data_IF_840523874053
#
_entry.id   IF_840523874053
#
_cell.length_a   1.000
_cell.length_b   1.000
_cell.length_c   1.000
_cell.angle_alpha   90.00
_cell.angle_beta   90.00
_cell.angle_gamma   90.00
#
_symmetry.space_group_name_H-M   'P 1'
#
loop_
_entity.id
_entity.type
_entity.pdbx_description
1 polymer ?
#
# COMPACT_ATOMS: atom_id res chain seq x y z
N UNK A 1 27.26 -15.70 25.45
CA UNK A 1 26.27 -15.49 24.31
C UNK A 1 26.21 -13.56 23.90
N UNK A 2 26.64 -13.34 23.22
CA UNK A 2 26.55 -11.96 22.55
C UNK A 2 26.87 -11.41 21.42
N UNK A 3 25.78 -11.38 20.31
CA UNK A 3 26.04 -11.02 19.21
C UNK A 3 26.25 -10.13 18.27
N UNK A 4 27.47 -9.48 17.94
CA UNK A 4 27.71 -8.33 17.33
C UNK A 4 26.52 -7.67 16.81
N UNK A 5 25.90 -6.90 17.01
CA UNK A 5 25.04 -5.96 16.23
C UNK A 5 25.90 -4.86 15.82
N UNK A 6 27.49 -4.53 15.77
CA UNK A 6 28.05 -3.61 15.74
C UNK A 6 28.28 -2.89 14.08
N UNK A 7 28.53 -3.75 13.20
CA UNK A 7 28.86 -3.88 11.41
C UNK A 7 27.75 -2.92 10.57
N UNK A 8 26.09 -3.22 10.94
CA UNK A 8 24.97 -2.29 9.91
C UNK A 8 24.76 -1.52 9.97
N UNK A 9 24.82 -0.45 11.14
CA UNK A 9 24.64 0.53 11.47
C UNK A 9 25.49 1.69 10.79
N UNK A 10 26.99 1.63 11.40
CA UNK A 10 28.22 2.30 10.76
C UNK A 10 28.45 2.31 9.05
N UNK A 11 27.75 1.02 8.64
CA UNK A 11 27.65 1.37 6.81
C UNK A 11 27.17 2.11 6.33
N UNK A 12 25.57 2.26 6.91
CA UNK A 12 24.62 3.52 6.28
C UNK A 12 24.91 5.04 6.95
N UNK A 13 25.62 5.33 8.09
CA UNK A 13 26.00 6.30 8.21
C UNK A 13 27.12 6.50 7.86
N UNK A 14 27.71 5.97 7.22
CA UNK A 14 28.87 6.36 6.19
C UNK A 14 28.58 6.81 4.94
N UNK A 15 27.94 6.15 4.53
CA UNK A 15 26.72 6.15 3.29
C UNK A 15 26.05 7.23 3.26
N UNK A 16 25.17 8.06 4.27
CA UNK A 16 24.49 9.23 4.59
C UNK A 16 25.82 10.33 4.80
N UNK A 17 26.50 10.68 5.60
CA UNK A 17 27.84 11.48 5.63
C UNK A 17 28.42 11.66 4.35
N UNK A 18 28.62 10.86 3.61
CA UNK A 18 29.37 11.05 2.37
C UNK A 18 27.88 11.98 1.01
N UNK A 19 27.29 11.57 1.22
CA UNK A 19 25.69 12.26 0.22
C UNK A 19 25.95 13.58 0.42
N UNK A 20 26.29 14.30 1.43
CA UNK A 20 26.65 15.81 1.79
C UNK A 20 28.00 16.18 0.14
N UNK A 21 28.70 15.49 0.47
CA UNK A 21 30.43 15.16 -0.02
C UNK A 21 29.87 15.12 -1.42
N UNK A 22 28.99 14.31 -1.76
CA UNK A 22 29.12 14.57 -3.36
C UNK A 22 27.77 15.38 -4.18
N UNK A 23 27.37 16.43 -3.13
CA UNK A 23 26.66 17.70 -3.61
C UNK A 23 27.79 18.37 -4.11
N UNK A 24 29.20 18.52 -3.19
CA UNK A 24 29.76 19.72 -3.40
C UNK A 24 31.15 19.56 -4.20
N UNK A 25 31.36 17.98 -4.93
CA UNK A 25 32.04 17.82 -6.05
C UNK A 25 30.97 18.03 -7.63
N UNK A 26 30.63 18.86 -8.05
CA UNK A 26 30.20 19.26 -9.23
C UNK A 26 30.07 18.08 -10.01
N UNK A 27 30.14 17.34 -10.05
CA UNK A 27 28.90 15.72 -10.33
C UNK A 27 28.29 16.35 -11.12
N UNK A 28 27.55 16.73 -12.25
CA UNK A 28 26.35 16.42 -12.61
C UNK A 28 25.29 15.61 -12.28
N UNK A 29 24.72 15.22 -11.21
CA UNK A 29 23.37 14.36 -11.00
C UNK A 29 22.93 14.65 -12.09
N UNK A 30 22.93 13.07 -12.96
CA UNK A 30 22.05 12.85 -14.34
C UNK A 30 20.91 13.33 -14.08
N UNK A 31 19.98 14.06 -14.39
CA UNK A 31 18.64 14.52 -14.45
C UNK A 31 17.80 13.48 -13.94
N UNK A 32 16.81 12.97 -13.24
CA UNK A 32 15.90 12.24 -12.90
C UNK A 32 14.92 12.48 -13.87
N UNK A 33 14.62 11.37 -14.67
CA UNK A 33 13.56 11.35 -16.17
C UNK A 33 12.55 11.88 -15.12
N UNK A 34 11.70 12.68 -16.05
CA UNK A 34 10.33 13.42 -15.65
C UNK A 34 9.24 12.33 -15.19
N UNK A 35 8.82 12.48 -14.36
CA UNK A 35 7.67 11.64 -13.93
C UNK A 35 6.94 11.21 -14.94
N UNK A 36 6.36 9.68 -15.12
CA UNK A 36 5.55 9.81 -15.97
C UNK A 36 4.18 10.35 -15.37
N UNK A 37 3.68 10.68 -16.81
CA UNK A 37 1.81 10.87 -16.54
C UNK A 37 1.35 10.32 -16.23
N UNK A 38 0.38 10.14 -14.84
CA UNK A 38 -0.52 9.00 -14.77
C UNK A 38 -1.49 9.11 -15.67
N UNK A 39 -1.64 7.56 -16.32
CA UNK A 39 -2.64 7.82 -17.65
C UNK A 39 -4.28 7.17 -17.19
N UNK A 40 -5.05 7.88 -17.69
CA UNK A 40 -6.80 8.35 -17.35
C UNK A 40 -7.45 6.93 -16.80
N UNK A 41 -6.48 5.68 -17.35
CA UNK A 41 -7.24 4.59 -16.52
C UNK A 41 -6.82 4.25 -14.80
N UNK A 42 -5.91 5.17 -14.46
CA UNK A 42 -5.39 5.21 -13.21
C UNK A 42 -5.80 6.16 -12.15
N UNK A 43 -7.26 5.42 -11.99
CA UNK A 43 -7.95 6.66 -10.64
C UNK A 43 -7.91 5.73 -9.51
N UNK A 44 -7.70 6.42 -8.61
CA UNK A 44 -7.65 6.24 -7.11
C UNK A 44 -8.55 5.00 -6.83
N UNK A 45 -9.43 4.93 -7.67
CA UNK A 45 -9.85 3.47 -7.13
C UNK A 45 -9.60 2.26 -7.87
N UNK A 46 -9.36 2.46 -8.78
CA UNK A 46 -7.95 1.40 -9.00
C UNK A 46 -6.24 1.51 -8.89
N UNK A 47 -6.28 2.53 -7.98
CA UNK A 47 -4.78 2.27 -7.23
C UNK A 47 -4.90 1.99 -5.49
N UNK A 48 -5.90 1.82 -5.47
CA UNK A 48 -6.30 1.53 -3.84
C UNK A 48 -6.62 0.12 -3.71
N UNK A 49 -5.85 -0.91 -3.22
CA UNK A 49 -5.84 -2.64 -2.57
C UNK A 49 -5.96 -2.44 -1.09
N UNK A 50 -6.52 -2.92 -1.30
CA UNK A 50 -7.57 -3.57 0.45
C UNK A 50 -7.02 -4.84 0.63
N UNK A 51 -6.19 -5.18 1.64
CA UNK A 51 -5.75 -6.78 1.92
C UNK A 51 -6.69 -7.17 3.12
N UNK A 52 -7.58 -8.24 3.06
CA UNK A 52 -8.10 -8.98 4.05
C UNK A 52 -7.13 -10.17 4.41
N UNK A 53 -7.76 -10.90 5.25
CA UNK A 53 -7.16 -12.24 5.86
C UNK A 53 -7.83 -13.24 5.00
N UNK A 54 -7.72 -13.33 3.38
CA UNK A 54 -8.14 -14.38 2.32
C UNK A 54 -8.39 -13.88 1.09
N UNK A 55 -8.35 -12.67 1.26
CA UNK A 55 -8.93 -11.97 -0.62
C UNK A 55 -8.06 -10.96 -0.43
N UNK A 56 -8.28 -10.33 -1.81
CA UNK A 56 -7.56 -8.80 -2.07
C UNK A 56 -9.26 -8.38 -2.44
N UNK A 57 -9.30 -6.98 -2.45
CA UNK A 57 -10.39 -6.26 -2.80
C UNK A 57 -9.64 -5.09 -3.48
N UNK A 58 -9.67 -4.74 -4.97
CA UNK A 58 -9.23 -3.85 -5.87
C UNK A 58 -10.23 -3.05 -6.95
N UNK A 59 -10.61 -2.15 -6.91
CA UNK A 59 -11.71 -1.63 -7.68
C UNK A 59 -13.04 -2.57 -7.65
N UNK A 60 -13.43 -2.62 -6.57
CA UNK A 60 -14.64 -3.28 -6.07
C UNK A 60 -14.52 -4.47 -6.88
N UNK A 61 -13.31 -5.13 -7.14
CA UNK A 61 -13.31 -6.77 -7.25
C UNK A 61 -12.49 -7.46 -6.54
N UNK A 62 -12.99 -8.77 -5.79
CA UNK A 62 -12.32 -9.37 -5.01
C UNK A 62 -11.50 -10.66 -6.00
N UNK A 63 -10.96 -10.47 -5.33
CA UNK A 63 -9.57 -11.35 -5.91
C UNK A 63 -9.05 -12.58 -4.69
N UNK A 64 -8.33 -13.85 -5.27
CA UNK A 64 -7.97 -14.55 -4.19
C UNK A 64 -7.22 -15.31 -4.73
N UNK A 65 -5.70 -15.28 -4.24
CA UNK A 65 -4.38 -14.86 -4.63
C UNK A 65 -4.66 -13.94 -5.95
N UNK A 66 -4.28 -14.59 -7.10
CA UNK A 66 -3.90 -13.86 -8.36
C UNK A 66 -5.70 -14.22 -9.30
N UNK A 67 -6.13 -14.82 -8.75
CA UNK A 67 -7.41 -15.00 -9.70
C UNK A 67 -8.81 -14.03 -9.44
N UNK A 68 -9.58 -13.20 -10.36
CA UNK A 68 -11.10 -12.81 -10.09
C UNK A 68 -11.68 -13.70 -9.54
N UNK A 69 -12.14 -13.54 -8.33
CA UNK A 69 -13.22 -14.17 -7.80
C UNK A 69 -14.30 -13.90 -8.06
N UNK A 70 -14.90 -12.83 -8.29
CA UNK A 70 -16.33 -12.10 -7.92
C UNK A 70 -16.07 -10.38 -8.37
N UNK A 71 -17.63 -9.82 -9.11
CA UNK A 71 -17.20 -8.44 -8.28
C UNK A 71 -18.47 -8.39 -7.16
N UNK A 72 -18.01 -7.10 -6.82
CA UNK A 72 -18.85 -6.53 -5.52
C UNK A 72 -20.20 -6.37 -5.49
N UNK A 73 -20.88 -6.92 -4.72
CA UNK A 73 -22.62 -6.53 -4.62
C UNK A 73 -22.53 -4.62 -4.46
N UNK A 74 -23.64 -4.39 -5.00
CA UNK A 74 -24.01 -2.47 -4.45
C UNK A 74 -23.75 -2.47 -2.92
N UNK A 75 -24.08 -3.30 -2.06
CA UNK A 75 -24.79 -3.08 -0.45
C UNK A 75 -22.86 -3.08 0.07
N UNK A 76 -21.86 -4.05 -0.36
CA UNK A 76 -20.78 -4.49 -0.42
C UNK A 76 -20.04 -3.27 -0.85
N UNK A 77 -19.96 -2.32 -1.30
CA UNK A 77 -19.45 -1.23 -2.13
C UNK A 77 -19.51 -0.70 -1.24
N UNK A 78 -20.76 0.18 -0.99
CA UNK A 78 -21.03 1.16 0.38
C UNK A 78 -20.42 0.79 1.20
N UNK A 79 -20.26 -0.26 1.38
CA UNK A 79 -19.30 -0.86 2.92
C UNK A 79 -17.88 -0.41 3.24
N UNK A 80 -17.41 -0.91 1.62
CA UNK A 80 -15.81 -0.56 1.09
C UNK A 80 -15.82 0.65 1.28
N UNK A 81 -16.54 1.64 0.75
CA UNK A 81 -16.59 3.46 0.72
C UNK A 81 -16.21 3.70 1.85
N UNK A 82 -17.31 3.22 2.84
CA UNK A 82 -17.29 3.71 4.20
C UNK A 82 -16.03 3.20 4.79
N UNK A 83 -15.61 2.06 4.94
CA UNK A 83 -14.40 1.69 5.35
C UNK A 83 -13.20 2.60 4.56
N UNK A 84 -13.11 2.75 3.71
CA UNK A 84 -12.02 3.46 2.86
C UNK A 84 -12.06 5.23 3.52
N UNK A 85 -13.25 5.75 3.55
CA UNK A 85 -13.02 7.19 4.20
C UNK A 85 -13.19 6.76 5.80
N UNK A 86 -13.29 5.89 6.22
CA UNK A 86 -12.89 5.79 7.84
C UNK A 86 -11.65 5.77 8.01
N UNK A 87 -10.85 5.11 7.10
CA UNK A 87 -9.14 4.63 6.97
C UNK A 87 -8.54 6.00 6.84
N UNK A 88 -9.05 6.53 5.53
CA UNK A 88 -8.65 7.67 5.28
C UNK A 88 -8.09 8.88 6.31
N UNK A 89 -9.38 9.14 7.14
CA UNK A 89 -9.55 9.73 8.37
C UNK A 89 -8.54 9.67 9.49
N UNK A 90 -7.93 8.23 9.13
CA UNK A 90 -6.55 7.50 10.29
C UNK A 90 -7.51 7.03 11.38
N UNK A 91 -8.89 6.25 11.43
CA UNK A 91 -9.49 5.63 12.50
C UNK A 91 -8.63 3.95 12.41
N UNK A 92 -7.38 4.18 12.87
CA UNK A 92 -7.44 2.36 13.34
C UNK A 92 -8.36 1.79 13.75
N UNK A 93 -9.16 1.96 14.52
CA UNK A 93 -9.94 1.21 14.89
C UNK A 93 -11.51 1.00 14.52
N UNK A 94 -11.39 -0.08 14.02
CA UNK A 94 -12.92 -0.14 13.15
C UNK A 94 -13.49 -1.04 13.92
N UNK A 95 -14.75 -0.67 14.40
CA UNK A 95 -16.20 -0.95 14.84
C UNK A 95 -16.20 -2.78 14.29
N UNK A 96 -16.28 -3.60 15.10
CA UNK A 96 -16.80 -4.99 15.05
C UNK A 96 -18.09 -5.14 13.53
N UNK A 97 -19.05 -4.13 14.03
CA UNK A 97 -20.18 -4.27 12.91
C UNK A 97 -19.22 -4.18 11.50
N UNK A 98 -18.39 -3.04 11.06
CA UNK A 98 -17.96 -3.21 10.06
C UNK A 98 -17.09 -3.84 9.40
N UNK A 99 -15.95 -4.70 10.32
CA UNK A 99 -15.48 -6.06 9.92
C UNK A 99 -16.42 -6.97 9.66
N UNK A 100 -17.46 -6.81 10.45
CA UNK A 100 -18.59 -7.94 9.95
C UNK A 100 -19.43 -7.71 8.26
N UNK A 101 -19.67 -6.78 7.92
CA UNK A 101 -20.17 -5.97 6.80
C UNK A 101 -18.82 -6.42 5.68
N UNK A 102 -17.53 -6.68 6.18
CA UNK A 102 -16.62 -6.50 4.92
C UNK A 102 -16.08 -7.53 4.77
N UNK A 103 -16.90 -9.08 5.17
CA UNK A 103 -16.65 -10.21 5.13
C UNK A 103 -16.64 -10.43 3.91
N UNK A 104 -15.78 -9.62 2.84
CA UNK A 104 -16.14 -10.20 1.25
C UNK A 104 -15.79 -11.98 0.71
N UNK A 105 -14.77 -12.38 2.24
CA UNK A 105 -13.84 -13.29 1.69
C UNK A 105 -14.52 -14.84 2.08
N UNK A 106 -15.23 -14.80 3.02
CA UNK A 106 -15.87 -16.20 3.54
C UNK A 106 -16.78 -17.06 2.37
N UNK A 107 -16.66 -16.77 1.68
CA UNK A 107 -18.13 -17.64 1.03
C UNK A 107 -17.96 -18.41 -0.28
N UNK A 108 -16.75 -18.81 -0.11
CA UNK A 108 -15.96 -19.66 -1.44
C UNK A 108 -14.93 -20.93 -0.59
N UNK A 109 -15.33 -21.14 0.49
CA UNK A 109 -15.25 -22.58 1.03
C UNK A 109 -16.01 -23.88 0.44
#
# INVERSE_FOLDING_TARGET
MGGSIGCVVTKISDALENADLIESTNTTVPQMPAKPAVPAFCSGKDTTIFIFGGCTVQNYKVYIGKTLARDLKPEEKDALDDFAKKKAQGQQDISSDLHQRLDFCTELS
#
